data_IF_994448153689
#
_entry.id   IF_994448153689
#
_cell.length_a   1.000
_cell.length_b   1.000
_cell.length_c   1.000
_cell.angle_alpha   90.00
_cell.angle_beta   90.00
_cell.angle_gamma   90.00
#
_symmetry.space_group_name_H-M   'P 1'
#
loop_
_entity.id
_entity.type
_entity.pdbx_description
1 polymer ?
#
# COMPACT_ATOMS: atom_id res chain seq x y z
N UNK A 1 63.00 7.03 -41.96
CA UNK A 1 63.42 5.38 -41.46
C UNK A 1 62.24 5.14 -41.86
N UNK A 2 61.70 4.25 -41.64
CA UNK A 2 60.52 2.79 -41.44
C UNK A 2 60.97 1.63 -41.17
N UNK A 3 59.76 1.94 -40.30
CA UNK A 3 59.10 0.51 -39.06
C UNK A 3 58.30 0.56 -38.43
N UNK A 4 57.22 -0.13 -38.33
CA UNK A 4 56.96 -1.47 -38.79
C UNK A 4 55.25 -1.62 -38.14
N UNK A 5 54.00 -1.85 -38.93
CA UNK A 5 53.46 -2.83 -39.68
C UNK A 5 52.31 -3.41 -39.34
N UNK A 6 51.46 -3.91 -39.34
CA UNK A 6 49.91 -4.61 -38.99
C UNK A 6 49.34 -3.88 -38.11
N UNK A 7 48.04 -3.88 -38.42
CA UNK A 7 47.21 -4.55 -39.16
C UNK A 7 47.00 -6.12 -39.71
N UNK A 8 46.08 -6.70 -38.65
CA UNK A 8 45.39 -7.95 -38.60
C UNK A 8 44.01 -8.02 -38.19
N UNK A 9 43.41 -8.45 -39.47
CA UNK A 9 41.65 -8.49 -38.87
C UNK A 9 40.72 -7.78 -38.57
N UNK A 10 39.34 -7.79 -38.68
CA UNK A 10 38.33 -7.13 -37.64
C UNK A 10 37.61 -8.18 -37.83
N UNK A 11 36.39 -8.31 -36.82
CA UNK A 11 34.90 -8.57 -37.50
C UNK A 11 34.14 -7.90 -36.65
N UNK A 12 32.87 -7.71 -37.33
CA UNK A 12 31.89 -6.85 -37.11
C UNK A 12 31.18 -8.17 -36.36
N UNK A 13 30.84 -7.63 -34.99
CA UNK A 13 29.31 -8.74 -34.43
C UNK A 13 29.37 -7.30 -33.45
N UNK A 14 27.63 -7.04 -33.75
CA UNK A 14 26.68 -6.11 -33.00
C UNK A 14 26.27 -7.04 -31.92
N UNK A 15 26.95 -6.51 -30.56
CA UNK A 15 26.87 -7.42 -29.42
C UNK A 15 25.39 -6.06 -28.80
N UNK A 16 24.03 -6.09 -28.83
CA UNK A 16 23.19 -5.00 -28.25
C UNK A 16 23.29 -5.61 -27.16
N UNK A 17 24.05 -4.97 -25.80
CA UNK A 17 23.86 -4.81 -24.74
C UNK A 17 23.08 -4.62 -24.09
N UNK A 18 21.83 -5.39 -24.21
CA UNK A 18 20.77 -5.31 -23.21
C UNK A 18 21.22 -5.33 -21.49
N UNK A 19 21.21 -4.20 -21.08
CA UNK A 19 21.43 -4.37 -19.53
C UNK A 19 20.00 -4.92 -18.96
N UNK A 20 19.57 -6.24 -19.34
CA UNK A 20 18.83 -6.97 -18.19
C UNK A 20 19.25 -6.84 -16.92
N UNK A 21 19.44 -5.63 -16.31
CA UNK A 21 19.37 -5.76 -14.85
C UNK A 21 18.48 -6.27 -14.39
N UNK A 22 18.96 -7.82 -14.12
CA UNK A 22 17.81 -8.62 -13.83
C UNK A 22 17.71 -8.15 -11.89
N UNK A 23 16.62 -7.55 -11.39
CA UNK A 23 16.72 -7.00 -10.78
C UNK A 23 16.17 -8.27 -9.36
N UNK A 24 17.28 -8.37 -8.74
CA UNK A 24 17.16 -9.60 -7.66
C UNK A 24 15.88 -9.36 -6.86
N UNK A 25 15.13 -10.89 -6.73
CA UNK A 25 13.65 -10.83 -6.52
C UNK A 25 14.18 -10.52 -5.25
N UNK A 26 13.74 -9.26 -4.31
CA UNK A 26 14.04 -8.88 -2.31
C UNK A 26 13.21 -9.94 -2.29
N UNK A 27 13.08 -10.44 -1.14
CA UNK A 27 12.17 -11.40 -1.11
C UNK A 27 10.73 -10.81 -0.52
N UNK A 28 11.25 -10.24 -0.02
CA UNK A 28 9.36 -9.06 0.45
C UNK A 28 8.47 -9.02 -1.12
N UNK A 29 9.03 -8.45 -2.14
CA UNK A 29 8.53 -8.57 -3.21
C UNK A 29 7.22 -9.72 -3.46
N UNK A 30 7.50 -10.81 -3.36
CA UNK A 30 6.23 -11.90 -3.30
C UNK A 30 5.37 -11.52 -2.62
N UNK A 31 4.84 -10.43 -2.08
CA UNK A 31 3.79 -10.10 -0.58
C UNK A 31 3.39 -8.99 -1.53
N UNK A 32 3.75 -8.12 -2.74
CA UNK A 32 3.34 -7.24 -3.32
C UNK A 32 2.08 -6.51 -3.29
N UNK A 33 0.99 -7.70 -3.09
CA UNK A 33 -0.10 -7.76 -3.07
C UNK A 33 -1.06 -7.48 -1.88
N UNK A 34 -0.37 -8.17 -0.91
CA UNK A 34 -1.02 -7.85 0.32
C UNK A 34 -0.47 -6.56 0.94
N UNK A 35 0.56 -6.00 0.60
CA UNK A 35 1.39 -4.64 0.75
C UNK A 35 0.24 -3.09 -0.12
N UNK A 36 -0.13 -3.82 -1.24
CA UNK A 36 -0.89 -2.87 -1.96
C UNK A 36 -2.33 -2.79 -1.07
N UNK A 37 -2.71 -4.26 -0.50
CA UNK A 37 -4.46 -4.38 -0.02
C UNK A 37 -4.16 -3.93 0.83
N UNK A 38 -3.35 -3.90 1.88
CA UNK A 38 -2.68 -2.71 2.76
C UNK A 38 -3.11 -1.21 2.89
N UNK A 39 -2.41 -0.70 2.14
CA UNK A 39 -2.64 0.62 1.02
C UNK A 39 -4.24 1.10 0.86
N UNK A 40 -4.73 0.02 0.27
CA UNK A 40 -6.11 0.75 -0.32
C UNK A 40 -6.76 0.76 1.07
N UNK A 41 -7.02 -0.59 2.05
CA UNK A 41 -7.57 -0.75 3.09
C UNK A 41 -7.76 0.51 4.24
N UNK A 42 -6.20 0.43 4.47
CA UNK A 42 -5.76 1.75 5.15
C UNK A 42 -6.76 3.35 4.87
N UNK A 43 -6.54 3.93 3.79
CA UNK A 43 -7.48 4.78 2.99
C UNK A 43 -8.56 4.38 2.99
N UNK A 44 -9.49 3.56 2.33
CA UNK A 44 -10.77 2.82 2.68
C UNK A 44 -11.15 3.15 4.19
N UNK A 45 -10.78 2.76 4.95
CA UNK A 45 -11.20 3.27 6.45
C UNK A 45 -11.03 4.44 6.56
N UNK A 46 -10.30 5.45 6.25
CA UNK A 46 -10.54 7.00 6.73
C UNK A 46 -11.12 7.45 5.68
N UNK A 47 -12.08 7.16 4.45
CA UNK A 47 -12.91 7.20 3.57
C UNK A 47 -14.55 6.67 3.97
N UNK A 48 -14.63 6.15 5.44
CA UNK A 48 -15.95 5.76 5.73
C UNK A 48 -16.40 6.35 6.70
N UNK A 49 -17.77 6.24 6.78
CA UNK A 49 -18.39 7.20 8.32
C UNK A 49 -18.61 6.45 9.69
N UNK A 50 -18.62 7.08 10.68
CA UNK A 50 -18.73 6.06 11.86
C UNK A 50 -19.59 5.06 11.65
N UNK A 51 -20.75 5.24 11.26
CA UNK A 51 -21.59 4.01 10.54
C UNK A 51 -21.30 2.95 10.00
N UNK A 52 -20.62 3.19 8.87
CA UNK A 52 -19.89 2.42 8.06
C UNK A 52 -18.50 1.58 8.96
N UNK A 53 -17.68 2.39 9.59
CA UNK A 53 -16.76 1.43 10.38
C UNK A 53 -17.26 0.69 11.54
N UNK A 54 -18.38 1.36 12.11
CA UNK A 54 -19.51 0.57 12.71
C UNK A 54 -19.67 -1.40 12.19
N UNK A 55 -20.02 -1.14 11.16
CA UNK A 55 -20.66 -2.51 10.73
C UNK A 55 -19.12 -3.26 10.27
N UNK A 56 -18.03 -2.84 10.06
CA UNK A 56 -16.62 -3.23 9.99
C UNK A 56 -16.19 -4.14 11.74
N UNK A 57 -16.69 -3.99 12.64
CA UNK A 57 -16.74 -4.07 14.16
C UNK A 57 -16.82 -5.50 14.37
N UNK A 58 -16.24 -6.02 14.76
CA UNK A 58 -16.19 -7.66 15.34
C UNK A 58 -15.24 -8.23 16.34
N UNK A 59 -15.39 -9.35 16.54
CA UNK A 59 -14.83 -9.76 17.83
C UNK A 59 -13.40 -9.56 17.93
N UNK A 60 -12.61 -9.20 16.69
CA UNK A 60 -10.98 -9.19 16.43
C UNK A 60 -10.87 -8.32 15.44
N UNK A 61 -11.73 -7.12 14.90
CA UNK A 61 -11.61 -6.04 14.17
C UNK A 61 -12.19 -5.07 15.21
N UNK A 62 -11.72 -4.09 15.66
CA UNK A 62 -11.68 -2.55 15.97
C UNK A 62 -11.91 -2.02 15.05
N UNK A 63 -12.24 -1.21 14.16
CA UNK A 63 -11.83 0.00 13.48
C UNK A 63 -11.48 0.72 13.85
N UNK A 64 -11.17 1.57 14.96
CA UNK A 64 -10.22 2.56 15.63
C UNK A 64 -8.86 2.13 15.84
N UNK A 65 -8.77 1.15 16.10
CA UNK A 65 -7.41 0.75 16.10
C UNK A 65 -6.97 0.28 14.41
N UNK A 66 -7.67 -0.34 13.56
CA UNK A 66 -7.03 -0.50 12.48
C UNK A 66 -6.68 0.80 11.45
N UNK A 67 -8.11 1.69 11.81
CA UNK A 67 -7.66 3.61 11.90
C UNK A 67 -6.23 3.67 12.10
N UNK A 68 -5.67 3.19 13.03
CA UNK A 68 -4.56 3.56 13.44
C UNK A 68 -3.09 2.93 12.89
N UNK A 69 -3.37 1.80 13.01
CA UNK A 69 -2.35 0.83 12.75
C UNK A 69 -2.20 0.78 11.73
N UNK A 70 -3.07 0.04 10.06
CA UNK A 70 -3.25 -0.22 8.80
C UNK A 70 -2.27 0.73 8.65
N UNK A 71 -2.63 2.55 8.86
CA UNK A 71 -2.02 3.31 8.27
C UNK A 71 -0.20 3.37 8.01
N UNK A 72 0.04 3.44 9.46
CA UNK A 72 1.30 3.20 10.15
C UNK A 72 2.19 1.85 9.29
N UNK A 73 1.25 0.79 9.49
CA UNK A 73 1.59 -0.71 8.42
C UNK A 73 1.68 -0.49 7.02
N UNK A 74 1.22 0.19 6.27
CA UNK A 74 1.60 0.55 4.80
C UNK A 74 2.46 1.25 4.92
N UNK A 75 2.64 2.22 5.52
CA UNK A 75 4.17 3.35 5.14
C UNK A 75 4.93 3.06 5.60
N UNK A 76 5.26 1.71 6.45
CA UNK A 76 6.04 1.50 6.92
C UNK A 76 7.56 1.01 5.00
N UNK A 77 8.77 1.72 5.60
CA UNK A 77 9.62 1.51 3.97
C UNK A 77 9.39 0.70 3.07
N UNK A 78 9.44 -0.86 3.64
CA UNK A 78 9.42 -1.84 3.28
C UNK A 78 8.03 -2.06 2.52
N UNK A 79 6.71 -2.04 3.42
CA UNK A 79 5.59 -2.21 2.30
C UNK A 79 5.28 -1.07 1.05
N UNK A 80 5.51 -0.30 1.94
CA UNK A 80 5.90 1.45 1.08
C UNK A 80 6.29 1.10 -0.23
N UNK A 81 7.49 1.03 -0.53
CA UNK A 81 8.73 1.12 -1.65
C UNK A 81 8.23 -0.09 -2.75
N UNK A 82 8.23 -1.68 -2.32
CA UNK A 82 7.44 -2.61 -2.73
C UNK A 82 6.19 -2.16 -3.93
N UNK A 83 5.84 -1.53 -3.44
CA UNK A 83 4.51 -1.24 -4.36
C UNK A 83 4.41 -0.37 -5.63
N UNK A 84 5.74 0.57 -4.89
CA UNK A 84 6.31 1.16 -6.06
C UNK A 84 7.49 0.64 -7.00
N UNK A 85 8.35 -0.03 -6.64
CA UNK A 85 9.08 -0.78 -7.11
C UNK A 85 8.90 -1.93 -7.94
N UNK A 86 7.41 -3.09 -7.84
CA UNK A 86 6.94 -3.23 -8.73
C UNK A 86 5.91 -2.99 -9.65
N UNK A 87 5.77 -1.76 -8.99
CA UNK A 87 4.55 -1.20 -10.32
C UNK A 87 3.59 -1.32 -10.49
N UNK A 88 2.62 -1.76 -8.97
CA UNK A 88 1.34 -2.13 -8.76
C UNK A 88 0.77 -0.34 -8.37
N UNK A 89 1.49 0.50 -7.99
CA UNK A 89 0.87 2.02 -8.44
C UNK A 89 2.10 3.05 -9.23
N UNK A 90 1.92 3.51 -10.09
CA UNK A 90 2.33 4.47 -10.54
C UNK A 90 3.43 5.29 -9.37
N UNK A 91 4.95 6.11 -9.87
CA UNK A 91 5.53 6.60 -8.43
C UNK A 91 5.13 8.20 -8.62
N UNK A 92 4.29 8.82 -9.89
CA UNK A 92 3.58 10.00 -9.65
C UNK A 92 2.61 9.80 -8.41
N UNK A 93 2.19 8.63 -8.09
CA UNK A 93 1.36 9.11 -6.70
C UNK A 93 1.89 9.01 -5.77
N UNK A 94 2.96 8.77 -5.27
CA UNK A 94 4.36 8.69 -4.03
C UNK A 94 4.05 9.88 -3.45
N UNK A 95 4.33 11.05 -3.76
CA UNK A 95 4.52 12.51 -3.02
C UNK A 95 2.91 12.73 -2.37
N UNK A 96 1.60 12.02 -3.14
CA UNK A 96 0.54 12.60 -2.86
C UNK A 96 -0.34 11.50 -1.44
N UNK A 97 0.33 10.49 -1.64
CA UNK A 97 0.01 9.43 -0.36
C UNK A 97 1.29 9.64 0.74
N UNK A 98 2.45 9.66 0.25
CA UNK A 98 2.91 10.32 1.51
C UNK A 98 2.15 11.85 2.08
N UNK A 99 1.70 12.85 1.56
CA UNK A 99 1.01 14.36 2.07
C UNK A 99 0.00 13.53 2.44
N UNK A 100 -1.08 12.06 2.44
CA UNK A 100 -1.75 12.01 2.97
C UNK A 100 -1.83 11.47 4.14
N UNK A 101 -0.59 10.56 4.64
CA UNK A 101 -0.08 9.76 5.45
C UNK A 101 0.50 11.18 6.31
N UNK A 102 1.09 11.96 6.15
CA UNK A 102 1.52 13.41 6.89
C UNK A 102 0.06 13.79 7.22
N UNK A 103 -0.68 14.32 6.56
CA UNK A 103 -1.89 14.73 7.14
C UNK A 103 -2.77 14.06 7.75
N UNK A 104 -3.18 12.40 8.14
CA UNK A 104 -3.38 11.56 8.79
C UNK A 104 -2.27 11.85 10.64
N UNK A 105 -1.16 12.01 10.32
CA UNK A 105 -0.47 11.99 11.36
C UNK A 105 -0.53 13.39 11.73
N UNK A 106 -1.32 14.51 11.64
CA UNK A 106 -1.83 16.04 11.89
C UNK A 106 -2.93 15.78 12.69
N UNK A 107 -3.48 15.05 12.75
CA UNK A 107 -4.67 14.89 13.49
C UNK A 107 -4.61 15.00 14.90
N UNK A 108 -5.27 15.48 15.61
CA UNK A 108 -4.43 16.12 16.67
C UNK A 108 -5.64 14.38 17.98
N UNK A 109 -4.70 13.49 18.82
CA UNK A 109 -4.46 12.53 19.56
C UNK A 109 -6.41 12.88 20.59
N UNK A 110 -6.43 14.09 20.92
CA UNK A 110 -8.33 14.25 21.39
C UNK A 110 -9.13 14.47 20.42
N UNK A 111 -9.01 14.32 19.34
CA UNK A 111 -10.24 13.93 18.10
C UNK A 111 -9.97 12.26 17.55
N UNK A 112 -9.52 11.73 17.93
CA UNK A 112 -8.96 10.32 17.70
C UNK A 112 -10.22 9.34 18.78
N UNK A 113 -11.78 9.58 18.71
CA UNK A 113 -12.45 9.15 19.34
C UNK A 113 -13.95 8.68 18.28
N UNK A 114 -14.54 7.89 18.28
CA UNK A 114 -15.91 7.27 17.92
C UNK A 114 -16.46 9.12 17.72
N UNK A 115 -16.47 9.76 18.68
CA UNK A 115 -17.70 10.40 18.75
C UNK A 115 -16.87 11.99 18.03
N UNK A 116 -16.08 11.92 17.76
CA UNK A 116 -15.65 12.73 16.49
C UNK A 116 -15.82 12.63 15.37
N UNK A 117 -15.99 10.99 14.38
CA UNK A 117 -15.45 10.88 13.32
C UNK A 117 -16.52 11.71 12.26
N UNK A 118 -17.83 11.88 12.10
CA UNK A 118 -18.96 12.48 11.38
C UNK A 118 -18.89 13.92 12.04
N UNK A 119 -18.53 14.43 13.34
CA UNK A 119 -18.80 15.68 13.69
C UNK A 119 -17.64 16.43 13.67
N UNK A 120 -16.17 16.50 13.61
CA UNK A 120 -14.72 17.12 13.53
C UNK A 120 -15.07 17.38 12.34
N UNK A 121 -14.83 18.73 11.87
CA UNK A 121 -14.15 19.11 11.14
C UNK A 121 -12.63 18.44 9.76
N UNK A 122 -11.92 18.03 10.70
CA UNK A 122 -10.83 17.81 10.36
C UNK A 122 -11.13 16.06 9.85
N UNK A 123 -11.95 15.45 10.74
CA UNK A 123 -12.11 14.01 10.11
C UNK A 123 -12.70 14.14 8.94
N UNK A 124 -14.27 14.69 8.76
CA UNK A 124 -15.04 15.20 7.58
C UNK A 124 -13.96 15.70 6.59
N UNK A 125 -12.44 16.27 6.64
CA UNK A 125 -11.87 17.14 5.32
C UNK A 125 -11.03 15.66 5.25
N UNK A 126 -10.03 14.95 6.07
CA UNK A 126 -9.73 13.49 5.72
C UNK A 126 -10.41 12.61 5.34
N UNK A 127 -12.10 12.60 5.45
CA UNK A 127 -12.90 11.18 4.57
C UNK A 127 -12.94 12.02 2.74
N UNK A 128 -13.22 13.32 3.02
CA UNK A 128 -13.18 14.01 1.46
C UNK A 128 -11.30 13.43 0.49
N UNK A 129 -10.72 13.61 1.45
CA UNK A 129 -9.04 13.47 1.03
C UNK A 129 -8.83 11.80 0.69
N UNK A 130 -8.90 11.63 1.58
CA UNK A 130 -9.25 9.55 1.30
C UNK A 130 -10.12 9.49 0.37
N UNK A 131 -11.52 9.39 -0.15
CA UNK A 131 -12.05 9.52 -1.10
C UNK A 131 -11.57 9.70 -2.65
N UNK A 132 -11.26 11.10 -2.68
CA UNK A 132 -10.39 12.01 -3.62
C UNK A 132 -8.95 10.95 -4.23
N UNK A 133 -8.41 10.68 -3.35
CA UNK A 133 -7.15 9.50 -3.26
C UNK A 133 -7.52 8.60 -3.84
N UNK A 134 -8.78 7.53 -3.34
CA UNK A 134 -8.99 6.29 -3.85
C UNK A 134 -9.39 6.85 -5.57
N UNK A 135 -10.39 7.58 -5.78
CA UNK A 135 -10.67 7.88 -7.53
C UNK A 135 -9.53 8.24 -8.10
N UNK A 136 -8.50 9.08 -7.44
CA UNK A 136 -7.16 8.88 -8.25
C UNK A 136 -6.49 7.73 -8.41
N UNK A 137 -6.49 6.70 -7.77
CA UNK A 137 -5.85 5.44 -7.93
C UNK A 137 -6.56 4.19 -8.44
N UNK A 138 -7.83 5.01 -8.79
CA UNK A 138 -8.78 4.22 -9.95
C UNK A 138 -9.97 2.91 -8.43
N UNK A 139 -9.78 3.00 -7.62
CA UNK A 139 -10.10 2.40 -6.51
C UNK A 139 -11.71 2.79 -6.45
N UNK A 140 -13.04 1.80 -7.18
CA UNK A 140 -14.21 2.46 -7.22
C UNK A 140 -14.81 1.91 -5.76
N UNK A 141 -14.26 0.71 -5.46
CA UNK A 141 -15.06 0.57 -3.91
C UNK A 141 -14.63 1.30 -2.81
N UNK A 142 -15.17 1.20 -1.60
CA UNK A 142 -15.20 1.42 -0.16
C UNK A 142 -15.36 0.77 0.81
N UNK A 143 -15.38 -0.78 -0.34
CA UNK A 143 -15.49 -2.25 0.46
C UNK A 143 -14.00 -2.61 1.25
N UNK A 144 -13.93 -2.53 2.22
CA UNK A 144 -12.95 -3.19 2.81
C UNK A 144 -12.35 -4.60 2.69
N UNK A 145 -11.15 -5.01 2.64
CA UNK A 145 -10.81 -6.12 1.62
C UNK A 145 -10.32 -6.95 3.02
N UNK A 146 -10.55 -8.03 3.21
CA UNK A 146 -11.01 -9.04 4.64
C UNK A 146 -9.63 -10.84 4.12
N UNK A 147 -9.55 -10.33 2.32
CA UNK A 147 -9.24 -11.58 1.79
C UNK A 147 -7.54 -12.45 1.88
N UNK A 148 -6.67 -11.02 2.88
CA UNK A 148 -5.60 -12.02 3.41
C UNK A 148 -6.05 -11.88 4.92
N UNK A 149 -6.81 -11.71 5.82
CA UNK A 149 -6.92 -12.62 7.27
C UNK A 149 -7.27 -13.66 7.33
N UNK A 150 -7.01 -14.40 8.45
CA UNK A 150 -7.75 -15.47 8.90
C UNK A 150 -7.52 -15.39 10.41
N UNK A 151 -8.87 -15.93 11.17
CA UNK A 151 -9.57 -15.70 12.03
C UNK A 151 -9.42 -17.04 12.77
N UNK A 152 -9.15 -16.94 14.16
CA UNK A 152 -9.10 -18.22 14.75
C UNK A 152 -9.92 -18.37 16.06
N UNK A 153 -10.14 -19.18 16.50
CA UNK A 153 -10.67 -19.21 17.75
C UNK A 153 -9.92 -19.47 18.96
N UNK A 154 -10.34 -19.50 20.18
CA UNK A 154 -9.56 -20.22 21.25
C UNK A 154 -8.79 -21.84 21.41
N UNK A 155 -9.68 -22.01 20.44
CA UNK A 155 -9.59 -23.69 19.83
C UNK A 155 -8.66 -24.27 18.96
N UNK A 156 -8.47 -22.76 18.20
CA UNK A 156 -7.67 -22.90 17.03
C UNK A 156 -8.17 -23.85 15.97
N UNK A 157 -9.47 -23.52 15.63
CA UNK A 157 -10.10 -23.66 14.81
C UNK A 157 -10.56 -22.45 13.73
N UNK A 158 -10.79 -22.29 12.65
CA UNK A 158 -10.62 -21.54 12.00
C UNK A 158 -12.19 -20.57 12.08
N UNK A 159 -11.96 -19.74 12.45
CA UNK A 159 -13.58 -18.72 12.29
C UNK A 159 -13.66 -18.38 10.98
N UNK A 160 -13.01 -17.93 10.35
CA UNK A 160 -12.92 -16.97 8.70
C UNK A 160 -11.72 -17.15 8.02
N UNK A 161 -11.58 -17.38 6.90
CA UNK A 161 -10.46 -17.15 5.91
C UNK A 161 -10.94 -16.70 4.93
N UNK A 162 -9.73 -15.58 4.58
CA UNK A 162 -10.28 -14.91 3.28
C UNK A 162 -9.22 -15.75 2.51
N UNK A 163 -9.61 -15.35 1.33
CA UNK A 163 -9.56 -16.33 -0.04
C UNK A 163 -7.91 -16.09 -0.77
N UNK A 164 -7.18 -15.34 -0.13
CA UNK A 164 -6.28 -15.24 -0.61
C UNK A 164 -4.74 -15.33 0.03
N UNK A 165 -5.49 -15.83 1.59
CA UNK A 165 -4.09 -16.48 2.62
C UNK A 165 -3.48 -17.38 2.07
N UNK A 166 -2.30 -17.95 2.04
CA UNK A 166 -1.64 -19.48 1.64
C UNK A 166 -1.89 -20.39 2.46
#
# INVERSE_FOLDING_TARGET
MKINLKSIFGSKTTSTDKSSVDKEEIEYDKYVDFYYTNLINSIILFSLTSKELEKLSGPVFNPMTELESEIDYAFTPVCFETIFRKGVIDKSFKDELLKFKKWTDDIPSEIWDWEFIDKHEMWASTRIKANALLDKLGVTSRTYNDDYITIYDNEGNIIKKGKNNP
#
